data_IF_892936723305
#
_entry.id   IF_892936723305
#
_cell.length_a   1.000
_cell.length_b   1.000
_cell.length_c   1.000
_cell.angle_alpha   90.00
_cell.angle_beta   90.00
_cell.angle_gamma   90.00
#
_symmetry.space_group_name_H-M   'P 1'
#
loop_
_entity.id
_entity.type
_entity.pdbx_description
1 polymer ?
#
# COMPACT_ATOMS: atom_id res chain seq x y z
N UNK A 1 28.39 -10.52 4.65
CA UNK A 1 28.52 -12.08 4.16
C UNK A 1 28.34 -13.07 4.82
N UNK A 2 28.31 -13.55 6.36
CA UNK A 2 27.83 -14.99 7.15
C UNK A 2 26.16 -14.66 7.11
N UNK A 3 25.43 -13.48 7.62
CA UNK A 3 24.30 -13.75 8.04
C UNK A 3 23.40 -13.60 6.35
N UNK A 4 23.89 -13.29 5.23
CA UNK A 4 23.15 -13.59 4.25
C UNK A 4 22.92 -14.74 3.65
N UNK A 5 23.89 -15.80 3.89
CA UNK A 5 23.69 -17.32 3.96
C UNK A 5 22.89 -18.04 4.50
N UNK A 6 22.94 -17.33 5.90
CA UNK A 6 21.75 -18.09 7.16
C UNK A 6 20.15 -17.26 6.49
N UNK A 7 20.33 -16.15 5.98
CA UNK A 7 18.66 -16.17 5.29
C UNK A 7 18.58 -16.59 3.99
N UNK A 8 19.42 -16.96 3.36
CA UNK A 8 18.96 -17.92 1.98
C UNK A 8 18.31 -19.14 2.41
N UNK A 9 19.60 -19.47 4.06
CA UNK A 9 19.44 -20.99 3.99
C UNK A 9 17.98 -21.48 4.33
N UNK A 10 17.91 -20.38 5.84
CA UNK A 10 16.28 -20.73 6.29
C UNK A 10 15.27 -20.33 5.74
N UNK A 11 15.11 -19.14 4.72
CA UNK A 11 13.81 -18.87 4.27
C UNK A 11 13.77 -19.49 2.72
N UNK A 12 14.73 -20.37 2.13
CA UNK A 12 14.57 -21.20 1.00
C UNK A 12 14.18 -22.96 1.30
N UNK A 13 14.82 -23.17 2.74
CA UNK A 13 15.04 -24.61 3.01
C UNK A 13 13.92 -24.60 4.37
N UNK A 14 13.22 -23.66 5.03
CA UNK A 14 12.62 -23.99 6.20
C UNK A 14 10.94 -22.98 6.19
N UNK A 15 10.82 -22.23 4.67
CA UNK A 15 9.92 -21.50 4.85
C UNK A 15 8.93 -21.42 5.71
N UNK A 16 8.46 -22.79 5.74
CA UNK A 16 7.04 -22.90 7.08
C UNK A 16 6.87 -22.32 8.44
N UNK A 17 8.61 -22.19 8.47
CA UNK A 17 8.65 -22.02 10.18
C UNK A 17 9.66 -20.43 10.16
N UNK A 18 10.11 -19.88 8.84
CA UNK A 18 10.28 -18.73 8.70
C UNK A 18 9.76 -17.57 8.64
N UNK A 19 8.98 -17.84 6.86
CA UNK A 19 8.20 -16.48 6.38
C UNK A 19 7.30 -16.47 7.29
N UNK A 20 7.06 -14.72 7.09
CA UNK A 20 6.17 -14.13 7.78
C UNK A 20 6.19 -14.37 9.71
N UNK A 21 7.39 -15.34 9.78
CA UNK A 21 7.28 -15.14 11.15
C UNK A 21 8.02 -13.84 12.10
N UNK A 22 7.32 -13.22 13.15
CA UNK A 22 7.87 -11.99 13.16
C UNK A 22 8.90 -11.80 14.43
N UNK A 23 9.47 -12.75 14.89
CA UNK A 23 10.61 -13.05 15.67
C UNK A 23 11.84 -12.94 14.97
N UNK A 24 12.11 -13.96 13.54
CA UNK A 24 12.75 -13.32 13.08
C UNK A 24 12.97 -12.82 12.12
N UNK A 25 11.57 -11.81 11.43
CA UNK A 25 11.81 -11.05 10.52
C UNK A 25 12.52 -9.75 11.35
N UNK A 26 12.16 -9.48 12.75
CA UNK A 26 12.59 -8.43 13.26
C UNK A 26 14.03 -8.52 13.78
N UNK A 27 14.47 -10.09 14.08
CA UNK A 27 16.14 -10.02 14.43
C UNK A 27 16.59 -10.08 13.37
N UNK A 28 16.49 -10.34 12.12
CA UNK A 28 16.90 -9.56 10.68
C UNK A 28 17.03 -8.09 10.53
N UNK A 29 15.90 -7.28 11.32
CA UNK A 29 16.27 -5.76 10.96
C UNK A 29 16.80 -5.63 11.77
N UNK A 30 17.60 -6.18 13.37
CA UNK A 30 18.43 -5.57 13.95
C UNK A 30 19.80 -5.70 13.96
N UNK A 31 20.23 -7.01 12.95
CA UNK A 31 21.16 -7.31 12.57
C UNK A 31 21.67 -7.25 10.98
N UNK A 32 20.93 -6.69 10.36
CA UNK A 32 21.09 -6.95 8.87
C UNK A 32 21.91 -5.52 9.10
N UNK A 33 23.31 -5.36 8.69
CA UNK A 33 23.72 -3.80 8.10
C UNK A 33 23.14 -3.39 6.43
N UNK A 34 23.50 -2.08 6.00
CA UNK A 34 22.79 -1.57 4.86
C UNK A 34 23.33 -2.25 3.53
N UNK A 35 24.22 -3.04 3.38
CA UNK A 35 25.39 -3.94 2.68
C UNK A 35 24.06 -5.28 2.36
N UNK A 36 23.90 -5.94 3.64
CA UNK A 36 23.44 -7.01 3.69
C UNK A 36 22.01 -7.35 3.37
N UNK A 37 21.13 -5.86 3.70
CA UNK A 37 19.64 -4.93 2.63
C UNK A 37 19.69 -4.91 1.51
N UNK A 38 20.57 -4.67 0.61
CA UNK A 38 20.68 -4.55 -0.80
C UNK A 38 20.82 -5.86 -1.22
N UNK A 39 21.69 -6.81 -0.46
CA UNK A 39 21.86 -8.03 -1.02
C UNK A 39 20.79 -8.86 -0.52
N UNK A 40 19.78 -8.99 0.40
CA UNK A 40 18.60 -9.45 0.72
C UNK A 40 17.10 -8.98 -0.62
N UNK A 41 17.06 -7.74 -0.65
CA UNK A 41 16.91 -6.96 -1.47
C UNK A 41 16.84 -7.65 -2.69
N UNK A 42 18.23 -7.69 -3.48
CA UNK A 42 18.29 -8.44 -4.78
C UNK A 42 17.42 -9.78 -4.64
N UNK A 43 17.95 -10.61 -3.77
CA UNK A 43 17.42 -12.13 -3.64
C UNK A 43 16.16 -12.35 -3.58
N UNK A 44 15.52 -11.42 -2.91
CA UNK A 44 13.79 -10.99 -3.07
C UNK A 44 13.67 -10.56 -4.34
N UNK A 45 13.94 -9.87 -4.84
CA UNK A 45 13.67 -9.22 -6.29
C UNK A 45 13.82 -10.05 -7.13
N UNK A 46 14.87 -11.25 -7.33
CA UNK A 46 14.98 -12.57 -8.24
C UNK A 46 14.42 -13.29 -7.85
N UNK A 47 13.45 -13.22 -6.60
CA UNK A 47 12.12 -14.54 -6.20
C UNK A 47 13.15 -15.22 -5.69
N UNK A 48 14.02 -15.74 -5.31
CA UNK A 48 15.02 -16.79 -4.77
C UNK A 48 14.60 -17.41 -3.37
N UNK A 49 14.47 -16.40 -2.60
CA UNK A 49 13.01 -16.35 -1.54
C UNK A 49 12.20 -15.65 -1.11
N UNK A 50 11.37 -15.72 -0.09
CA UNK A 50 10.75 -15.17 0.28
C UNK A 50 10.02 -14.34 2.35
N UNK A 51 10.68 -13.35 2.46
CA UNK A 51 10.37 -13.17 4.15
C UNK A 51 9.45 -12.62 4.56
N UNK A 52 8.46 -12.08 3.82
CA UNK A 52 7.21 -12.02 4.28
C UNK A 52 5.82 -13.15 3.77
N UNK A 53 6.16 -13.49 2.84
CA UNK A 53 5.32 -14.40 2.09
C UNK A 53 3.54 -13.83 1.46
N UNK A 54 3.06 -14.57 0.94
CA UNK A 54 2.32 -13.93 -0.15
C UNK A 54 0.31 -13.82 0.62
N UNK A 55 0.60 -14.53 2.21
CA UNK A 55 -0.07 -14.29 2.50
C UNK A 55 -1.10 -12.82 3.25
N UNK A 56 -1.94 -11.84 2.61
CA UNK A 56 -1.82 -10.84 3.05
C UNK A 56 -1.95 -10.24 4.60
N UNK A 57 -2.73 -11.47 5.01
CA UNK A 57 -3.46 -11.33 6.69
C UNK A 57 -2.17 -11.19 7.78
N UNK A 58 -1.45 -12.33 7.66
CA UNK A 58 0.37 -12.52 7.75
C UNK A 58 0.84 -10.98 8.07
N UNK A 59 1.15 -10.82 6.44
CA UNK A 59 1.87 -9.41 6.25
C UNK A 59 1.09 -7.98 7.00
N UNK A 60 -0.35 -7.94 7.08
CA UNK A 60 -0.80 -6.86 7.51
C UNK A 60 -0.79 -6.94 9.40
N UNK A 61 -0.88 -8.29 9.31
CA UNK A 61 -0.17 -8.41 11.19
C UNK A 61 1.14 -8.27 11.75
N UNK A 62 2.15 -8.11 10.76
CA UNK A 62 3.68 -8.01 10.79
C UNK A 62 4.03 -6.60 10.78
N UNK A 63 2.77 -5.50 9.71
CA UNK A 63 2.75 -4.27 9.91
C UNK A 63 2.63 -3.99 10.97
N UNK A 64 1.47 -4.22 11.51
CA UNK A 64 1.03 -3.35 12.49
C UNK A 64 1.99 -4.15 13.85
N UNK A 65 2.53 -5.04 14.10
CA UNK A 65 3.43 -5.28 15.22
C UNK A 65 4.70 -4.38 14.81
N UNK A 66 5.35 -4.35 13.60
CA UNK A 66 6.22 -3.70 13.21
C UNK A 66 6.33 -1.96 13.97
N UNK A 67 4.91 -1.15 14.02
CA UNK A 67 4.61 0.11 14.40
C UNK A 67 5.16 0.22 16.08
N UNK A 68 5.62 -0.91 16.69
CA UNK A 68 6.43 -0.96 17.95
C UNK A 68 7.98 -1.11 17.61
N UNK A 69 8.70 -1.32 16.65
CA UNK A 69 10.06 -1.51 16.53
C UNK A 69 10.23 -0.05 16.29
N UNK A 70 11.83 0.00 16.69
CA UNK A 70 13.24 1.19 16.24
C UNK A 70 12.50 1.65 14.91
N UNK A 71 12.53 2.85 14.70
CA UNK A 71 12.64 3.96 13.61
C UNK A 71 13.47 2.95 12.58
N UNK A 72 14.54 2.99 12.60
CA UNK A 72 15.39 1.90 11.87
C UNK A 72 15.13 0.99 11.37
N UNK A 73 14.67 -0.33 12.07
CA UNK A 73 13.99 -1.53 12.32
C UNK A 73 12.88 -1.01 10.88
N UNK A 74 12.29 -0.20 11.37
CA UNK A 74 10.69 0.09 10.55
C UNK A 74 11.77 0.06 9.17
N UNK A 75 12.71 1.43 9.23
CA UNK A 75 12.80 1.65 7.45
C UNK A 75 13.19 0.25 6.96
N UNK A 76 14.23 -0.20 7.31
CA UNK A 76 14.65 -1.46 6.58
C UNK A 76 13.55 -2.45 6.24
N UNK A 77 12.36 -2.83 7.22
CA UNK A 77 10.97 -3.65 7.38
C UNK A 77 10.70 -2.91 5.79
N UNK A 78 9.96 -1.75 5.62
CA UNK A 78 9.54 -1.40 4.66
C UNK A 78 10.25 -1.38 2.96
N UNK A 79 11.87 -1.20 3.02
CA UNK A 79 12.68 -0.91 2.51
C UNK A 79 12.74 -2.92 1.84
N UNK A 80 12.61 -3.64 2.74
CA UNK A 80 12.66 -5.05 2.54
C UNK A 80 10.70 -5.74 1.68
N UNK A 81 10.37 -4.86 2.15
CA UNK A 81 8.73 -5.41 1.84
C UNK A 81 7.86 -4.87 0.44
N UNK A 82 8.34 -3.49 0.75
CA UNK A 82 7.79 -2.88 -0.74
C UNK A 82 8.50 -3.59 -2.01
N UNK A 83 10.12 -4.04 -2.02
CA UNK A 83 10.77 -5.34 -3.55
C UNK A 83 9.54 -6.20 -3.02
N UNK A 84 9.51 -7.00 -2.19
CA UNK A 84 8.99 -8.46 -1.70
C UNK A 84 7.16 -8.22 -3.03
N UNK A 85 6.36 -7.13 -2.36
CA UNK A 85 5.56 -6.61 -2.70
C UNK A 85 5.70 -6.53 -3.92
N UNK A 86 6.46 -5.57 -4.67
CA UNK A 86 6.44 -5.38 -6.53
C UNK A 86 6.84 -6.84 -6.99
N UNK A 87 7.17 -7.83 -6.29
CA UNK A 87 7.43 -9.25 -6.63
C UNK A 87 6.40 -9.93 -6.69
N UNK A 88 4.93 -9.93 -5.53
CA UNK A 88 4.10 -10.73 -5.05
C UNK A 88 2.77 -10.78 -5.83
N UNK A 89 2.16 -11.45 -5.94
CA UNK A 89 0.68 -11.63 -6.20
C UNK A 89 -0.06 -10.91 -5.14
N UNK A 90 0.61 -10.12 -3.64
CA UNK A 90 -0.57 -9.91 -2.87
C UNK A 90 -1.46 -8.41 -3.04
N UNK A 91 -2.39 -8.62 -2.99
CA UNK A 91 -3.73 -7.44 -3.45
C UNK A 91 -3.15 -6.14 -2.20
N UNK A 92 -2.24 -5.36 -2.59
CA UNK A 92 -2.02 -4.06 -1.98
C UNK A 92 -3.24 -3.41 -1.36
N UNK A 93 -4.25 -3.04 -2.33
CA UNK A 93 -5.55 -2.33 -1.96
C UNK A 93 -6.34 -3.32 -0.69
N UNK A 94 -5.84 -4.49 -0.55
CA UNK A 94 -6.61 -4.59 0.99
C UNK A 94 -5.48 -4.70 1.80
N UNK A 95 -4.32 -4.49 1.57
CA UNK A 95 -3.46 -4.02 2.84
C UNK A 95 -3.90 -2.43 3.28
N UNK A 96 -4.01 -1.62 2.25
CA UNK A 96 -4.17 -0.08 2.41
C UNK A 96 -5.64 -0.33 3.15
N UNK A 97 -6.42 -0.51 2.83
CA UNK A 97 -7.86 -0.51 3.63
C UNK A 97 -7.67 -1.12 4.28
N UNK A 98 -7.30 -2.18 4.71
CA UNK A 98 -6.96 -2.72 6.22
C UNK A 98 -6.25 -1.76 7.40
N UNK A 99 -5.28 -1.71 6.28
CA UNK A 99 -4.18 -0.59 7.70
C UNK A 99 -4.72 0.68 7.93
N UNK A 100 -5.27 1.77 7.10
CA UNK A 100 -6.21 2.78 6.77
C UNK A 100 -7.21 2.93 8.23
N UNK A 101 -7.92 1.30 8.27
CA UNK A 101 -9.46 1.65 8.71
C UNK A 101 -8.78 1.13 10.25
N UNK A 102 -7.76 0.95 10.40
CA UNK A 102 -7.46 0.24 11.93
C UNK A 102 -7.42 1.17 12.98
N UNK A 103 -7.80 1.37 13.97
CA UNK A 103 -7.25 2.20 14.66
C UNK A 103 -5.95 2.35 15.51
N UNK A 104 -4.80 1.89 15.11
CA UNK A 104 -3.06 2.31 15.15
C UNK A 104 -3.06 3.30 14.46
N UNK A 105 -3.74 3.69 13.36
CA UNK A 105 -3.76 4.22 12.25
C UNK A 105 -3.91 6.38 12.70
N UNK A 106 -4.44 6.30 14.15
CA UNK A 106 -4.28 7.61 14.88
C UNK A 106 -3.44 8.03 15.73
N UNK A 107 -2.30 7.45 15.77
CA UNK A 107 -0.95 8.03 16.26
C UNK A 107 0.32 8.09 15.44
N UNK A 108 -0.16 9.34 14.82
CA UNK A 108 1.02 10.13 13.88
C UNK A 108 2.70 9.45 14.10
N UNK A 109 2.56 9.61 15.25
CA UNK A 109 4.07 9.45 15.75
C UNK A 109 4.52 7.77 15.49
N UNK A 110 3.66 6.45 15.86
CA UNK A 110 3.91 5.22 15.68
C UNK A 110 3.62 5.33 13.82
N UNK A 111 2.84 5.86 13.00
CA UNK A 111 3.00 5.39 11.94
C UNK A 111 3.38 6.04 10.63
N UNK A 112 3.83 6.83 10.64
CA UNK A 112 4.93 8.04 10.06
C UNK A 112 5.72 7.21 9.16
N UNK A 113 6.58 6.37 9.69
CA UNK A 113 7.62 5.34 8.71
C UNK A 113 6.57 4.26 7.66
N UNK A 114 5.40 3.47 8.38
CA UNK A 114 4.30 3.32 7.89
C UNK A 114 3.54 3.33 6.69
N UNK A 115 3.52 4.87 6.93
CA UNK A 115 2.83 5.42 6.13
C UNK A 115 3.53 6.03 4.58
N UNK A 116 4.81 6.44 5.30
CA UNK A 116 5.62 7.08 4.36
C UNK A 116 5.82 5.01 3.20
N UNK A 117 6.28 4.11 4.17
CA UNK A 117 6.36 2.96 3.10
C UNK A 117 5.32 2.92 2.60
N UNK A 118 4.19 3.03 2.59
CA UNK A 118 2.37 2.69 1.79
C UNK A 118 3.01 3.29 0.67
N UNK A 119 3.12 4.76 1.11
CA UNK A 119 3.18 5.70 0.19
C UNK A 119 4.07 5.71 -1.32
N UNK A 120 5.22 5.13 -0.91
CA UNK A 120 6.16 4.63 -1.99
C UNK A 120 5.98 3.36 -2.38
N UNK A 121 5.01 2.39 -1.48
CA UNK A 121 4.40 1.11 -2.38
C UNK A 121 3.59 1.71 -3.97
N UNK A 122 2.94 2.46 -3.09
CA UNK A 122 1.47 3.30 -4.22
C UNK A 122 2.45 3.83 -5.39
N UNK A 123 3.56 4.66 -5.56
CA UNK A 123 3.99 5.11 -6.21
C UNK A 123 4.75 4.34 -7.21
N UNK A 124 4.88 3.51 -7.26
CA UNK A 124 5.87 2.51 -7.84
C UNK A 124 4.91 1.45 -8.48
N UNK A 125 3.67 1.78 -8.38
CA UNK A 125 2.71 0.43 -8.79
C UNK A 125 1.71 1.45 -9.92
N UNK A 126 1.23 0.86 -10.87
CA UNK A 126 0.23 1.36 -11.82
C UNK A 126 -0.89 1.34 -11.38
N UNK A 127 -1.70 2.64 -11.05
CA UNK A 127 -3.10 2.71 -10.58
C UNK A 127 -3.62 1.56 -11.61
N UNK A 128 -4.28 0.92 -10.39
CA UNK A 128 -5.58 -0.56 -11.32
C UNK A 128 -6.80 -0.04 -10.99
N UNK A 129 -7.86 -0.29 -10.82
CA UNK A 129 -9.38 -0.24 -10.37
C UNK A 129 -9.54 -0.33 -9.10
N UNK A 130 -8.77 -1.85 -8.38
CA UNK A 130 -9.33 -1.89 -7.54
C UNK A 130 -8.16 -1.23 -6.20
N UNK A 131 -7.20 -0.83 -6.90
CA UNK A 131 -6.24 0.30 -6.20
C UNK A 131 -6.26 1.72 -5.62
N UNK A 132 -6.89 2.41 -6.84
CA UNK A 132 -7.49 3.50 -7.30
C UNK A 132 -9.11 3.49 -6.28
N UNK A 133 -9.80 2.75 -6.28
CA UNK A 133 -10.78 2.54 -5.50
C UNK A 133 -10.16 2.23 -3.78
N UNK A 134 -9.25 1.82 -3.76
CA UNK A 134 -9.23 1.80 -2.26
C UNK A 134 -8.55 3.24 -1.76
N UNK A 135 -7.92 3.80 -2.27
CA UNK A 135 -7.21 4.99 -2.40
C UNK A 135 -8.31 6.24 -1.99
N UNK A 136 -9.40 5.90 -2.76
CA UNK A 136 -10.56 7.17 -2.71
C UNK A 136 -11.34 6.58 -1.46
N UNK A 137 -11.21 5.34 -1.39
CA UNK A 137 -12.63 5.31 -0.39
C UNK A 137 -12.03 4.83 1.30
N UNK A 138 -10.82 5.48 1.15
CA UNK A 138 -9.79 5.61 2.56
C UNK A 138 -10.79 6.88 3.25
N UNK A 139 -10.44 6.17 4.91
CA UNK A 139 -10.92 7.45 5.48
C UNK A 139 -10.60 8.41 5.66
N UNK A 140 -10.95 9.24 6.06
CA UNK A 140 -10.43 10.42 6.68
C UNK A 140 -9.68 10.33 7.86
N UNK A 141 -8.40 10.20 7.79
CA UNK A 141 -7.23 9.89 8.67
C UNK A 141 -6.51 10.95 9.34
N UNK A 142 -5.43 11.05 10.03
CA UNK A 142 -4.43 12.17 10.72
C UNK A 142 -3.78 12.20 9.22
N UNK A 143 -3.40 11.54 8.69
CA UNK A 143 -2.34 11.39 7.16
C UNK A 143 -3.51 12.48 5.91
N UNK A 144 -4.02 12.76 5.88
CA UNK A 144 -4.66 13.37 5.09
C UNK A 144 -4.58 14.03 3.61
N UNK A 145 -3.15 14.01 3.63
CA UNK A 145 -3.01 14.31 2.20
C UNK A 145 -2.35 12.76 1.26
N UNK A 146 -2.27 11.63 1.92
CA UNK A 146 -1.93 10.93 1.77
C UNK A 146 -2.69 10.46 0.31
N UNK A 147 -3.97 10.01 0.51
CA UNK A 147 -4.53 10.04 -1.20
C UNK A 147 -4.50 10.83 -2.48
N UNK A 148 -4.27 12.52 -1.86
CA UNK A 148 -4.10 12.84 -2.63
C UNK A 148 -2.65 13.26 -3.40
N UNK A 149 -1.35 12.78 -2.26
CA UNK A 149 -0.35 12.40 -3.18
C UNK A 149 0.33 11.27 -3.46
N UNK A 150 -0.50 9.92 -3.23
CA UNK A 150 -0.98 9.17 -4.51
C UNK A 150 -1.57 9.32 -5.94
N UNK A 151 -2.22 9.94 -5.60
CA UNK A 151 -3.41 10.63 -6.73
C UNK A 151 -2.59 11.28 -7.82
N UNK A 152 -1.87 12.27 -7.63
CA UNK A 152 -1.11 13.29 -7.97
C UNK A 152 0.30 13.03 -8.95
N UNK A 153 0.51 11.69 -8.11
CA UNK A 153 1.71 10.83 -8.53
C UNK A 153 1.11 10.12 -9.70
N UNK A 154 0.01 9.19 -9.55
CA UNK A 154 -0.32 8.42 -11.08
C UNK A 154 -0.56 9.45 -11.75
N UNK A 155 -1.11 10.68 -11.45
CA UNK A 155 -1.67 11.09 -12.67
C UNK A 155 -0.22 12.17 -13.41
N UNK A 156 0.93 12.23 -12.87
CA UNK A 156 1.78 12.55 -13.68
C UNK A 156 2.61 11.46 -14.16
N UNK A 157 2.65 10.30 -13.81
CA UNK A 157 3.34 9.24 -14.08
C UNK A 157 2.44 8.29 -15.22
N UNK A 158 1.13 8.18 -14.54
CA UNK A 158 0.06 7.50 -15.29
C UNK A 158 -0.85 7.65 -15.73
N UNK A 159 -1.10 8.93 -16.52
CA UNK A 159 -2.12 9.58 -15.91
C UNK A 159 -3.18 8.94 -16.78
N UNK A 160 -3.35 8.34 -18.21
CA UNK A 160 -4.28 6.87 -18.94
C UNK A 160 -4.93 6.76 -18.05
N UNK A 161 -4.25 5.48 -17.41
CA UNK A 161 -4.65 4.62 -17.00
C UNK A 161 -5.01 4.68 -15.89
N UNK A 162 -4.74 6.06 -14.90
CA UNK A 162 -5.54 6.18 -13.67
C UNK A 162 -6.60 6.75 -14.01
N UNK A 163 -7.14 7.76 -15.53
CA UNK A 163 -8.24 7.93 -15.53
C UNK A 163 -9.52 6.33 -15.82
N UNK A 164 -8.54 5.61 -16.75
CA UNK A 164 -9.25 4.77 -17.06
C UNK A 164 -9.33 3.38 -15.81
N UNK A 165 -9.06 3.66 -15.36
CA UNK A 165 -9.07 2.84 -13.42
C UNK A 165 -10.18 3.47 -13.10
N UNK A 166 -10.47 5.28 -12.80
CA UNK A 166 -11.19 5.45 -12.29
C UNK A 166 -12.22 5.42 -13.13
N UNK A 167 -12.45 5.15 -14.15
CA UNK A 167 -13.99 4.99 -15.07
C UNK A 167 -14.66 3.73 -14.91
N UNK A 168 -13.66 2.73 -14.98
CA UNK A 168 -13.99 1.32 -14.60
C UNK A 168 -14.50 1.64 -12.89
N UNK A 169 -13.91 1.64 -12.22
CA UNK A 169 -14.03 1.88 -10.54
C UNK A 169 -15.71 2.48 -10.92
N UNK A 170 -15.81 3.80 -11.34
CA UNK A 170 -17.08 4.41 -11.12
C UNK A 170 -18.09 3.60 -11.65
N UNK A 171 -17.83 2.68 -12.70
CA UNK A 171 -19.11 1.86 -13.60
C UNK A 171 -19.45 0.68 -13.03
N UNK A 172 -18.32 0.10 -12.47
CA UNK A 172 -18.83 -1.38 -11.63
C UNK A 172 -19.49 -0.48 -9.87
N UNK A 173 -19.42 0.46 -9.64
CA UNK A 173 -20.21 0.90 -7.98
C UNK A 173 -21.24 1.24 -8.79
N UNK A 174 -21.81 2.30 -10.32
CA UNK A 174 -22.64 3.13 -10.59
C UNK A 174 -24.28 1.45 -10.55
N UNK A 175 -23.04 0.60 -11.16
CA UNK A 175 -24.65 -0.24 -11.51
C UNK A 175 -24.84 -1.15 -10.66
N UNK A 176 -24.51 -0.70 -9.35
CA UNK A 176 -24.81 -1.64 -8.51
C UNK A 176 -25.88 -1.16 -7.98
N UNK A 177 -26.59 -0.05 -7.75
CA UNK A 177 -27.34 1.19 -7.61
C UNK A 177 -28.95 1.47 -7.98
N UNK A 178 -29.68 0.20 -7.48
CA UNK A 178 -31.17 0.79 -7.18
C UNK A 178 -31.37 1.57 -5.95
N UNK A 179 -30.02 1.24 -5.30
CA UNK A 179 -29.92 2.02 -4.06
C UNK A 179 -28.63 2.96 -3.81
N UNK A 180 -29.41 4.19 -3.47
CA UNK A 180 -28.28 5.39 -3.27
C UNK A 180 -26.77 5.11 -2.67
N UNK A 181 -25.58 5.17 -3.50
CA UNK A 181 -24.25 5.17 -3.76
C UNK A 181 -24.18 5.23 -1.72
N UNK A 182 -24.81 6.31 -1.27
CA UNK A 182 -24.54 7.24 -0.05
C UNK A 182 -25.20 6.76 0.69
N UNK A 183 -25.92 5.51 0.77
CA UNK A 183 -26.57 4.98 2.08
C UNK A 183 -26.53 3.66 2.33
N UNK A 184 -25.09 2.77 3.05
CA UNK A 184 -25.27 1.94 3.50
C UNK A 184 -24.92 1.96 5.38
N UNK A 185 -25.37 1.45 6.42
CA UNK A 185 -25.18 2.12 7.21
C UNK A 185 -23.99 2.02 8.19
N UNK A 186 -23.09 2.05 7.32
CA UNK A 186 -21.60 2.23 8.03
C UNK A 186 -20.60 3.09 7.31
N UNK A 187 -21.30 4.06 6.57
CA UNK A 187 -20.58 5.28 5.64
C UNK A 187 -19.58 5.14 5.11
N UNK A 188 -19.68 4.34 3.93
CA UNK A 188 -18.36 4.20 3.02
C UNK A 188 -18.09 6.00 2.90
N UNK A 189 -17.47 6.78 3.73
CA UNK A 189 -16.43 7.92 3.55
C UNK A 189 -15.70 7.61 2.34
N UNK A 190 -15.91 8.51 0.95
CA UNK A 190 -15.06 9.23 0.21
C UNK A 190 -14.33 10.25 0.69
N UNK A 191 -12.79 10.25 0.67
CA UNK A 191 -11.71 10.38 1.02
C UNK A 191 -11.73 12.13 0.59
N UNK A 192 -11.86 13.24 1.54
CA UNK A 192 -12.24 14.04 1.11
C UNK A 192 -10.86 14.60 0.28
N UNK A 193 -9.49 14.65 0.63
CA UNK A 193 -8.58 15.17 0.15
C UNK A 193 -8.60 14.60 -1.63
N UNK A 194 -9.11 13.47 -1.98
CA UNK A 194 -9.10 12.53 -2.67
C UNK A 194 -9.75 13.18 -3.97
N UNK A 195 -11.28 13.41 -2.99
CA UNK A 195 -12.13 14.74 -4.01
C UNK A 195 -11.47 15.77 -4.38
N UNK A 196 -11.01 16.40 -3.50
CA UNK A 196 -10.54 17.83 -3.64
C UNK A 196 -9.40 17.74 -4.71
N UNK A 197 -8.32 16.91 -4.56
CA UNK A 197 -7.53 17.13 -5.14
C UNK A 197 -8.03 16.88 -7.08
N UNK A 198 -9.16 15.50 -7.25
CA UNK A 198 -9.35 15.68 -8.73
C UNK A 198 -10.65 16.76 -8.68
N UNK A 199 -10.31 17.16 -8.51
CA UNK A 199 -11.67 18.61 -8.41
C UNK A 199 -10.63 19.87 -9.35
N UNK A 200 -9.53 20.26 -8.20
CA UNK A 200 -9.01 20.87 -8.67
C UNK A 200 -7.77 20.21 -10.13
N UNK A 201 -7.78 19.22 -10.10
CA UNK A 201 -6.64 18.50 -11.08
C UNK A 201 -7.94 19.59 -12.43
N UNK A 202 -9.04 18.66 -12.62
CA UNK A 202 -9.69 18.80 -13.25
C UNK A 202 -10.54 20.57 -14.16
N UNK A 203 -10.34 21.09 -12.73
CA UNK A 203 -10.42 22.39 -13.25
C UNK A 203 -9.56 23.34 -13.65
N UNK A 204 -8.21 23.09 -13.41
CA UNK A 204 -6.93 23.33 -13.93
C UNK A 204 -6.95 23.01 -15.41
N UNK A 205 -7.21 22.07 -15.81
CA UNK A 205 -7.54 21.44 -17.12
C UNK A 205 -8.80 22.38 -18.26
N UNK A 206 -9.59 22.91 -17.34
CA UNK A 206 -10.67 23.31 -17.92
C UNK A 206 -11.72 22.33 -18.26
N UNK A 207 -11.63 20.78 -17.62
CA UNK A 207 -12.66 20.17 -17.70
C UNK A 207 -13.96 19.93 -16.21
N UNK A 208 -14.84 19.46 -16.84
CA UNK A 208 -16.20 19.77 -15.74
C UNK A 208 -16.02 18.16 -15.49
N UNK A 209 -16.28 18.21 -14.18
CA UNK A 209 -15.89 17.09 -13.74
C UNK A 209 -17.20 16.28 -13.69
N UNK A 210 -18.40 16.89 -14.45
CA UNK A 210 -19.48 16.21 -14.05
C UNK A 210 -19.80 14.98 -15.84
N UNK A 211 -18.71 15.59 -16.31
CA UNK A 211 -18.78 15.20 -17.63
C UNK A 211 -17.69 13.35 -17.91
N UNK A 212 -16.79 13.44 -16.46
CA UNK A 212 -16.21 12.60 -16.32
C UNK A 212 -17.04 11.13 -15.39
N UNK A 213 -17.84 11.80 -14.79
CA UNK A 213 -18.82 11.14 -13.62
C UNK A 213 -20.12 10.79 -13.82
N UNK A 214 -20.26 11.36 -14.80
CA UNK A 214 -21.75 11.27 -15.60
C UNK A 214 -21.65 10.76 -16.99
N UNK A 215 -21.64 9.50 -16.77
CA UNK A 215 -21.85 8.47 -18.28
C UNK A 215 -23.10 8.96 -18.71
N UNK A 216 -23.22 9.39 -20.16
CA UNK A 216 -24.44 9.06 -20.90
C UNK A 216 -25.19 8.26 -20.91
#
# INVERSE_FOLDING_TARGET
MRLKYLCQSLFSHLPDLSVGEEGIIRLLMSCLDDGDILDVKFDIGLRRYSLFGENTEAILSLIKTSLKWESLEQHKFWGLLGVELAVSGVRLEKLILNFFCSAEINDPSLCSTAVGGLLSICNSRAPTPELVGAVILLPNHVFQAFAAAVLSTWAHLNASLLFDSLAEFSEKHGSQNGESIFSNPTGVMVNHSAILWLLNYFDARGVNLSYVLGGS
#
